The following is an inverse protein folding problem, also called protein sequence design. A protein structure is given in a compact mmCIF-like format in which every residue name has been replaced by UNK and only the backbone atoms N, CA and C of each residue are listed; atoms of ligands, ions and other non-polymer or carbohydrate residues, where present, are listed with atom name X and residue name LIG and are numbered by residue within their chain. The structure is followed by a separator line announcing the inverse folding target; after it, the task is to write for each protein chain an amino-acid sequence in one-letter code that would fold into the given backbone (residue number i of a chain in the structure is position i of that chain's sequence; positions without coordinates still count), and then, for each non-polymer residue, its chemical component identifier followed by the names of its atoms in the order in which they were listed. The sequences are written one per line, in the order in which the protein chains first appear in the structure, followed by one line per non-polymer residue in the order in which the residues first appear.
data_IF_323819923326
#
_entry.id   IF_323819923326
#
_cell.length_a   1.000
_cell.length_b   1.000
_cell.length_c   1.000
_cell.angle_alpha   90.00
_cell.angle_beta   90.00
_cell.angle_gamma   90.00
#
_symmetry.space_group_name_H-M   'P 1'
#
loop_
_entity.id
_entity.type
_entity.pdbx_description
1 polymer ?
#
# COMPACT_ATOMS: atom_id res chain seq x y z
N UNK A 1 -10.17 -15.86 -13.47
CA UNK A 1 -8.59 -15.29 -13.19
C UNK A 1 -7.61 -15.29 -14.05
N UNK A 2 -7.89 -15.61 -15.48
CA UNK A 2 -7.17 -15.11 -16.31
C UNK A 2 -6.95 -14.39 -16.57
N UNK A 3 -7.67 -13.25 -16.62
CA UNK A 3 -7.34 -11.85 -17.07
C UNK A 3 -6.47 -10.87 -16.35
N UNK A 4 -5.78 -11.34 -15.30
CA UNK A 4 -4.85 -10.67 -14.11
C UNK A 4 -3.20 -11.41 -14.51
N UNK A 5 -3.30 -12.62 -15.43
CA UNK A 5 -2.11 -13.03 -15.30
C UNK A 5 -1.49 -12.91 -17.11
N UNK A 6 -0.46 -13.06 -17.29
CA UNK A 6 0.02 -12.82 -18.55
C UNK A 6 -0.08 -11.30 -19.06
N UNK A 7 -0.72 -10.00 -18.05
CA UNK A 7 -0.59 -8.90 -19.33
C UNK A 7 0.46 -8.13 -19.47
N UNK A 8 0.56 -6.99 -19.80
CA UNK A 8 1.52 -6.08 -19.96
C UNK A 8 2.14 -5.62 -18.69
N UNK A 9 1.57 -5.54 -17.22
CA UNK A 9 1.70 -5.04 -16.23
C UNK A 9 2.25 -6.22 -15.27
N UNK A 10 1.80 -7.51 -15.43
CA UNK A 10 2.60 -8.41 -15.00
C UNK A 10 3.96 -8.90 -15.43
N UNK A 11 4.16 -8.53 -16.80
CA UNK A 11 5.58 -9.15 -17.05
C UNK A 11 6.27 -7.13 -16.75
N UNK A 12 6.18 -6.14 -17.23
CA UNK A 12 6.74 -5.46 -16.73
C UNK A 12 6.89 -4.86 -15.60
N UNK A 13 5.77 -4.69 -15.68
CA UNK A 13 5.49 -3.57 -13.96
C UNK A 13 5.63 -4.27 -12.79
N UNK A 14 5.35 -5.71 -12.52
CA UNK A 14 5.61 -6.41 -11.56
C UNK A 14 6.92 -6.44 -11.06
N UNK A 15 7.69 -7.09 -11.76
CA UNK A 15 9.11 -7.04 -11.51
C UNK A 15 9.79 -5.92 -10.48
N UNK A 16 9.62 -4.65 -10.93
CA UNK A 16 9.94 -3.12 -10.85
C UNK A 16 9.15 -3.00 -9.19
N UNK A 17 7.67 -3.32 -9.13
CA UNK A 17 6.99 -2.68 -8.31
C UNK A 17 7.46 -4.08 -6.75
N UNK A 18 7.73 -5.42 -7.32
CA UNK A 18 8.29 -6.23 -5.71
C UNK A 18 9.51 -5.80 -5.48
N UNK A 19 11.22 -5.65 -6.59
CA UNK A 19 12.00 -4.57 -6.03
C UNK A 19 12.23 -4.07 -5.49
N UNK A 20 10.97 -2.84 -5.74
CA UNK A 20 10.89 -1.32 -4.89
C UNK A 20 10.26 -1.89 -3.41
N UNK A 21 9.84 -2.71 -3.06
CA UNK A 21 8.65 -2.85 -2.04
C UNK A 21 9.68 -3.81 -1.12
N UNK A 22 10.27 -4.94 -1.69
CA UNK A 22 11.22 -5.89 -1.16
C UNK A 22 10.43 -6.94 -0.92
N UNK A 23 9.87 -7.53 -1.91
CA UNK A 23 9.29 -8.74 -2.28
C UNK A 23 9.63 -9.38 -2.86
N UNK A 24 9.80 -10.92 -2.90
CA UNK A 24 8.84 -11.62 -1.58
C UNK A 24 9.21 -11.73 -0.07
N UNK A 25 9.16 -11.54 0.63
CA UNK A 25 9.75 -11.86 2.11
C UNK A 25 10.28 -13.52 2.45
N UNK A 26 11.59 -13.64 2.90
CA UNK A 26 12.21 -14.82 3.15
C UNK A 26 11.04 -14.90 4.37
N UNK A 27 10.21 -16.56 4.35
CA UNK A 27 9.08 -16.53 5.03
C UNK A 27 9.69 -18.13 5.17
N UNK A 28 9.64 -19.18 5.91
CA UNK A 28 9.45 -20.51 5.52
C UNK A 28 7.89 -21.25 6.43
N UNK A 29 7.10 -21.13 5.08
CA UNK A 29 5.79 -22.20 6.20
C UNK A 29 6.59 -23.36 5.65
N UNK A 30 5.60 -24.33 6.94
CA UNK A 30 5.27 -25.56 6.69
C UNK A 30 5.02 -26.17 5.79
N UNK A 31 4.57 -25.89 4.97
CA UNK A 31 4.19 -26.46 3.84
C UNK A 31 4.62 -25.86 2.47
N UNK A 32 5.53 -26.31 1.95
CA UNK A 32 5.77 -25.76 0.53
C UNK A 32 4.19 -24.97 -0.15
N UNK A 33 3.59 -26.19 -0.10
CA UNK A 33 2.46 -25.37 -1.79
C UNK A 33 1.52 -24.05 -0.80
N UNK A 34 1.44 -23.97 0.28
CA UNK A 34 1.02 -22.27 1.03
C UNK A 34 2.42 -21.63 0.69
N UNK A 35 3.13 -21.92 0.66
CA UNK A 35 4.64 -20.76 0.22
C UNK A 35 4.15 -20.56 -1.26
N UNK A 36 4.08 -21.32 -2.28
CA UNK A 36 3.52 -20.71 -3.95
C UNK A 36 2.38 -20.24 -3.75
N UNK A 37 1.04 -20.62 -2.91
CA UNK A 37 0.10 -19.70 -2.87
C UNK A 37 0.25 -18.70 -2.79
N UNK A 38 0.95 -18.19 -1.41
CA UNK A 38 0.91 -16.66 -0.87
C UNK A 38 1.93 -15.83 -2.35
N UNK A 39 2.72 -16.63 -2.78
CA UNK A 39 3.24 -16.07 -3.64
C UNK A 39 2.62 -15.60 -5.30
N UNK A 40 1.49 -16.35 -5.34
CA UNK A 40 1.10 -15.80 -6.26
C UNK A 40 -0.52 -14.94 -5.80
N UNK A 41 -0.54 -15.03 -4.80
CA UNK A 41 -1.43 -14.15 -3.99
C UNK A 41 -1.44 -12.72 -4.21
N UNK A 42 0.37 -12.43 -3.56
CA UNK A 42 0.81 -11.69 -3.27
C UNK A 42 1.10 -10.70 -5.07
N UNK A 43 1.66 -11.86 -5.97
CA UNK A 43 1.36 -10.83 -7.51
C UNK A 43 0.25 -10.79 -8.17
N UNK A 44 -1.10 -11.01 -7.95
CA UNK A 44 -2.31 -11.22 -8.15
C UNK A 44 -2.95 -10.01 -7.30
N UNK A 45 -2.28 -9.53 -6.27
CA UNK A 45 -2.81 -8.48 -5.02
C UNK A 45 -2.24 -7.44 -5.29
N UNK A 46 -0.99 -7.28 -6.15
CA UNK A 46 -0.23 -6.07 -6.15
C UNK A 46 -0.65 -5.60 -7.54
N UNK A 47 -0.81 -6.42 -8.38
CA UNK A 47 -1.75 -5.87 -9.49
C UNK A 47 -3.42 -5.16 -9.10
N UNK A 48 -4.06 -5.91 -8.65
CA UNK A 48 -5.07 -5.08 -8.03
C UNK A 48 -4.94 -3.87 -6.77
N UNK A 49 -3.85 -3.74 -6.24
CA UNK A 49 -3.28 -2.35 -6.08
C UNK A 49 -3.30 -1.29 -6.44
N UNK A 50 -2.90 -1.72 -8.17
CA UNK A 50 -2.31 -0.52 -8.51
C UNK A 50 -3.58 -0.61 -9.75
N UNK A 51 -4.74 -1.30 -9.75
CA UNK A 51 -5.82 -1.12 -10.91
C UNK A 51 -6.80 -0.40 -10.18
N UNK A 52 -7.39 1.08 -10.88
CA UNK A 52 -7.73 2.48 -10.16
C UNK A 52 -9.50 1.49 -10.44
N UNK A 53 -10.16 2.43 -9.85
CA UNK A 53 -11.95 1.78 -9.75
C UNK A 53 -12.40 2.57 -11.41
N UNK A 54 -11.84 4.01 -11.75
CA UNK A 54 -12.42 3.90 -13.18
C UNK A 54 -12.01 2.73 -14.42
N UNK A 55 -11.26 1.66 -14.28
CA UNK A 55 -10.93 0.29 -14.66
C UNK A 55 -11.63 -0.63 -14.13
N UNK A 56 -12.61 -1.18 -15.10
CA UNK A 56 -13.39 -3.02 -14.72
C UNK A 56 -14.28 -2.52 -13.60
N UNK A 57 -14.21 -1.38 -12.56
CA UNK A 57 -15.53 -1.59 -11.62
C UNK A 57 -16.47 -2.02 -11.96
N UNK A 58 -17.30 -1.52 -12.97
CA UNK A 58 -18.35 -1.24 -13.41
C UNK A 58 -18.70 -2.99 -13.98
N UNK A 59 -17.21 -3.90 -14.34
CA UNK A 59 -17.92 -5.16 -14.66
C UNK A 59 -17.71 -6.25 -13.38
N UNK A 60 -16.91 -5.75 -12.33
CA UNK A 60 -16.83 -5.95 -11.53
C UNK A 60 -16.20 -5.89 -10.38
N UNK A 61 -17.05 -5.27 -8.59
CA UNK A 61 -16.63 -4.50 -7.54
C UNK A 61 -15.07 -5.04 -7.18
N UNK A 62 -14.78 -6.77 -7.53
CA UNK A 62 -13.40 -7.23 -6.99
C UNK A 62 -12.70 -6.47 -7.73
N UNK A 63 -13.05 -5.98 -9.06
CA UNK A 63 -11.67 -5.53 -10.01
C UNK A 63 -11.07 -4.63 -9.62
N UNK A 64 -10.62 -3.75 -8.38
CA UNK A 64 -9.84 -2.46 -8.40
C UNK A 64 -9.46 -2.47 -6.71
N UNK A 65 -8.75 -1.88 -6.85
CA UNK A 65 -7.76 -1.44 -4.98
C UNK A 65 -8.90 -0.99 -3.68
N UNK A 66 -10.11 -0.69 -4.00
CA UNK A 66 -10.94 0.10 -3.12
C UNK A 66 -11.10 -0.83 -1.75
N UNK A 67 -11.07 -2.38 -1.54
CA UNK A 67 -11.33 -3.21 -0.64
C UNK A 67 -10.26 -3.38 -0.11
N UNK A 68 -9.02 -3.60 -0.47
CA UNK A 68 -7.44 -3.62 -0.05
C UNK A 68 -7.12 -2.26 0.60
N UNK A 69 -7.42 -1.09 -0.07
CA UNK A 69 -7.69 0.49 0.22
C UNK A 69 -7.92 0.46 1.51
N UNK A 70 -9.53 0.04 2.08
CA UNK A 70 -10.20 -0.32 3.16
C UNK A 70 -9.80 -0.78 4.37
N UNK A 71 -8.80 -2.01 3.44
CA UNK A 71 -8.43 -2.84 5.12
C UNK A 71 -7.16 -2.20 5.32
N UNK A 72 -6.33 -1.29 4.42
CA UNK A 72 -5.02 -0.89 4.13
C UNK A 72 -5.56 0.45 5.28
N UNK A 73 -6.70 1.02 5.08
CA UNK A 73 -6.83 2.51 6.08
C UNK A 73 -6.75 1.90 7.60
N UNK A 74 -7.50 1.19 7.80
CA UNK A 74 -7.72 0.41 9.51
C UNK A 74 -6.76 0.03 9.48
N UNK A 75 -5.63 -1.01 8.92
CA UNK A 75 -5.02 -1.53 9.72
C UNK A 75 -3.57 -0.27 10.33
N UNK A 76 -3.76 0.64 9.33
CA UNK A 76 -2.71 1.90 9.44
C UNK A 76 -3.01 2.82 10.51
N UNK A 77 -4.52 2.39 10.70
CA UNK A 77 -5.00 2.69 12.30
C UNK A 77 -4.36 2.54 13.34
N UNK A 78 -4.16 1.04 13.14
CA UNK A 78 -3.95 0.24 14.53
C UNK A 78 -2.56 0.20 14.83
N UNK A 79 -1.85 0.30 13.53
CA UNK A 79 -0.52 0.25 13.84
C UNK A 79 -0.23 1.74 14.07
N UNK A 80 -0.68 2.97 13.98
CA UNK A 80 0.18 3.90 14.36
C UNK A 80 -0.23 4.63 15.91
N UNK A 81 -1.60 4.04 16.26
CA UNK A 81 -1.95 3.85 17.69
C UNK A 81 -1.12 3.16 18.51
N UNK A 82 -0.81 1.95 18.04
CA UNK A 82 0.22 0.71 18.90
C UNK A 82 1.49 1.47 19.13
N UNK A 83 1.89 2.37 18.15
CA UNK A 83 3.26 2.98 18.11
C UNK A 83 3.22 4.24 19.09
N UNK A 84 2.32 5.04 18.72
CA UNK A 84 2.02 5.92 19.49
C UNK A 84 1.70 5.67 21.20
N UNK A 85 0.99 4.40 21.50
CA UNK A 85 0.90 4.36 22.98
C UNK A 85 2.45 3.96 23.68
N UNK A 86 3.18 2.94 22.52
CA UNK A 86 4.71 2.10 23.32
C UNK A 86 5.55 3.22 23.14
N UNK A 87 5.24 4.33 22.89
CA UNK A 87 6.24 5.43 22.80
C UNK A 87 5.55 6.10 23.75
N UNK A 88 4.54 6.92 24.40
CA UNK A 88 4.34 7.67 24.53
C UNK A 88 3.28 7.35 25.91
N UNK A 89 3.67 5.82 26.79
CA UNK A 89 3.03 5.14 27.89
C UNK A 89 2.58 6.20 28.86
N UNK A 90 3.06 7.24 29.26
CA UNK A 90 2.71 8.28 30.21
C UNK A 90 1.84 9.20 29.70
N UNK A 91 1.69 9.59 28.41
CA UNK A 91 0.78 10.68 27.67
C UNK A 91 -0.83 9.98 28.01
N UNK A 92 -1.37 11.18 28.27
CA UNK A 92 -2.50 11.46 28.52
C UNK A 92 -3.41 10.93 27.03
N UNK A 93 -4.64 10.44 27.16
CA UNK A 93 -5.15 9.52 26.55
C UNK A 93 -5.31 10.37 25.37
N UNK A 94 -6.46 11.78 25.61
CA UNK A 94 -6.78 12.96 24.88
C UNK A 94 -5.35 13.07 23.40
N UNK A 95 -4.43 13.66 24.67
CA UNK A 95 -3.25 13.07 23.59
C UNK A 95 -2.57 12.80 22.30
N UNK A 96 -2.51 11.36 22.80
CA UNK A 96 -2.73 10.31 21.56
C UNK A 96 -3.55 10.10 20.71
N UNK A 97 -4.87 10.49 21.36
CA UNK A 97 -6.01 10.76 20.19
C UNK A 97 -5.63 12.10 19.07
N UNK A 98 -5.49 13.18 19.71
CA UNK A 98 -5.08 14.31 18.98
C UNK A 98 -3.47 14.20 17.90
N UNK A 99 -2.66 13.55 18.37
CA UNK A 99 -1.55 13.00 17.72
C UNK A 99 -1.97 12.10 16.95
N UNK A 100 -2.68 10.70 16.78
CA UNK A 100 -2.72 10.38 15.59
C UNK A 100 -3.58 10.67 14.68
N UNK A 101 -4.44 11.20 15.20
CA UNK A 101 -4.99 12.09 14.01
C UNK A 101 -4.69 13.50 13.19
N UNK A 102 -3.55 13.80 14.05
CA UNK A 102 -2.83 15.00 12.84
C UNK A 102 -1.67 14.08 11.97
N UNK A 103 -1.25 12.62 12.71
CA UNK A 103 -0.64 12.06 12.08
C UNK A 103 -1.01 11.08 11.29
N UNK A 104 -2.21 10.82 11.06
CA UNK A 104 -2.93 10.29 9.90
C UNK A 104 -3.45 10.73 8.93
N UNK A 105 -2.25 10.77 8.09
CA UNK A 105 -2.34 11.94 6.93
C UNK A 105 -2.02 11.27 5.32
N UNK A 106 -3.16 11.26 4.74
CA UNK A 106 -3.70 11.12 3.28
C UNK A 106 -2.50 11.71 2.74
N UNK A 107 -1.49 12.65 3.17
CA UNK A 107 -0.97 13.12 2.55
C UNK A 107 0.73 12.50 2.34
N UNK A 108 0.94 11.80 3.50
CA UNK A 108 2.08 11.11 3.65
C UNK A 108 2.50 9.86 2.79
N UNK A 109 0.83 9.10 2.81
CA UNK A 109 0.73 7.55 2.21
C UNK A 109 0.89 7.98 0.36
N UNK A 110 0.29 9.29 -0.42
CA UNK A 110 0.41 9.33 -1.61
C UNK A 110 2.25 9.89 -1.74
N UNK A 111 2.32 10.60 -0.78
CA UNK A 111 3.88 11.00 -1.00
C UNK A 111 4.61 9.52 -0.67
N UNK A 112 4.80 8.79 -0.34
CA UNK A 112 6.02 7.62 -0.15
C UNK A 112 5.31 7.31 -1.55
N UNK A 113 4.41 6.73 -2.26
CA UNK A 113 3.97 6.53 -3.32
C UNK A 113 4.58 6.69 -4.45
N UNK A 114 4.92 7.87 -3.95
CA UNK A 114 5.69 8.95 -5.40
C UNK A 114 7.42 9.01 -5.12
N UNK A 115 7.45 9.11 -4.17
CA UNK A 115 8.82 8.95 -3.93
C UNK A 115 9.90 7.86 -4.46
N UNK A 116 8.74 6.56 -3.97
CA UNK A 116 9.46 4.94 -4.82
C UNK A 116 8.91 5.34 -6.19
N UNK A 117 8.82 5.87 -6.67
CA UNK A 117 8.56 6.32 -8.58
C UNK A 117 7.13 5.10 -8.90
N UNK A 118 6.87 4.55 -8.05
CA UNK A 118 5.51 3.57 -8.06
C UNK A 118 4.37 4.09 -8.71
N UNK A 119 3.44 5.48 -8.59
CA UNK A 119 2.59 5.78 -8.89
C UNK A 119 2.35 6.12 -10.31
N UNK A 120 3.49 5.66 -11.15
CA UNK A 120 3.52 5.55 -12.28
C UNK A 120 2.92 4.03 -12.98
N UNK A 121 2.76 3.34 -12.09
CA UNK A 121 1.96 1.77 -12.40
C UNK A 121 0.77 1.86 -12.14
N UNK A 122 0.07 2.78 -11.80
CA UNK A 122 -1.58 2.89 -11.53
C UNK A 122 -2.00 2.56 -13.44
N UNK A 123 -2.71 1.48 -12.85
CA UNK A 123 -3.31 0.99 -14.46
C UNK A 123 -5.28 2.10 -14.28
N UNK A 124 -4.92 3.25 -15.03
CA UNK A 124 -6.38 4.50 -15.06
C UNK A 124 -7.20 3.67 -16.75
N UNK A 125 -8.20 4.04 -17.01
CA UNK A 125 -8.82 4.06 -17.98
C UNK A 125 -8.14 5.07 -18.77
N UNK A 126 -8.50 4.64 -20.55
CA UNK A 126 -7.76 5.49 -21.46
C UNK A 126 -8.24 6.50 -21.02
N UNK A 127 -9.52 6.64 -21.39
CA UNK A 127 -10.22 7.93 -21.01
C UNK A 127 -10.21 9.15 -19.80
N UNK A 128 -9.57 8.78 -18.99
CA UNK A 128 -9.23 9.80 -17.73
C UNK A 128 -7.50 9.71 -17.38
N UNK A 129 -7.02 8.84 -18.24
CA UNK A 129 -5.33 8.64 -17.18
C UNK A 129 -4.84 10.01 -17.61
N UNK A 130 -5.35 10.44 -18.98
CA UNK A 130 -4.02 12.14 -19.10
C UNK A 130 -4.40 13.09 -18.23
N UNK A 131 -6.02 12.89 -17.49
CA UNK A 131 -6.20 13.91 -16.47
C UNK A 131 -5.95 13.64 -15.23
N UNK A 132 -5.83 12.45 -14.44
CA UNK A 132 -4.74 12.00 -13.73
C UNK A 132 -3.67 12.52 -13.74
N UNK A 133 -2.78 12.32 -14.84
CA UNK A 133 -1.24 12.15 -15.42
C UNK A 133 -1.06 14.22 -14.65
N UNK A 134 -2.07 14.76 -15.38
CA UNK A 134 -1.91 16.06 -15.77
C UNK A 134 -2.58 17.22 -14.06
N UNK A 135 -3.14 16.46 -13.45
CA UNK A 135 -4.30 17.20 -12.23
C UNK A 135 -3.30 16.70 -11.71
N UNK A 136 -2.76 17.60 -10.40
CA UNK A 136 -2.77 16.95 -8.95
C UNK A 136 -3.47 16.78 -7.72
N UNK A 137 -4.86 17.19 -8.28
CA UNK A 137 -5.92 17.13 -7.36
C UNK A 137 -6.97 15.93 -7.42
N UNK A 138 -6.80 15.32 -8.73
CA UNK A 138 -6.91 13.63 -8.95
C UNK A 138 -5.74 12.86 -8.52
N UNK A 139 -4.98 13.16 -9.10
CA UNK A 139 -3.67 11.98 -8.95
C UNK A 139 -3.37 11.78 -7.29
N UNK A 140 -3.33 13.11 -6.20
CA UNK A 140 -3.47 12.76 -4.64
C UNK A 140 -3.73 11.76 -4.23
N UNK A 141 -5.24 11.75 -4.65
CA UNK A 141 -6.00 11.10 -3.85
C UNK A 141 -5.43 9.29 -4.32
N UNK A 142 -5.58 9.25 -5.49
CA UNK A 142 -5.16 7.89 -6.36
C UNK A 142 -4.39 7.12 -5.53
N UNK A 143 -2.76 8.03 -5.35
CA UNK A 143 -1.64 7.64 -4.86
C UNK A 143 -1.97 7.53 -3.54
N UNK A 144 -2.57 8.43 -2.65
CA UNK A 144 -3.29 7.58 -1.49
C UNK A 144 -3.94 6.34 -0.71
N UNK A 145 -4.75 6.54 -1.76
CA UNK A 145 -5.78 5.02 -2.01
C UNK A 145 -4.37 3.85 -2.66
N UNK A 146 -3.92 3.82 -3.87
CA UNK A 146 -3.15 2.80 -4.29
C UNK A 146 -2.06 2.13 -2.54
N UNK A 147 -1.19 3.63 -1.89
CA UNK A 147 -0.65 3.25 -0.61
C UNK A 147 -1.65 2.43 0.29
N UNK A 148 -2.61 2.78 0.80
CA UNK A 148 -3.18 2.29 1.47
C UNK A 148 -3.44 0.70 0.93
N UNK A 149 -3.99 0.66 -0.55
CA UNK A 149 -3.91 -1.18 -0.72
C UNK A 149 -3.08 -1.89 -1.00
N UNK A 150 -1.44 -1.19 -1.03
CA UNK A 150 -0.93 -1.94 -0.45
C UNK A 150 -0.22 -2.11 1.01
N UNK A 151 -0.98 -1.51 1.69
CA UNK A 151 -0.88 -2.23 3.48
C UNK A 151 -1.99 -3.17 3.34
N UNK A 152 -3.22 -2.74 3.17
CA UNK A 152 -3.88 -4.02 2.93
C UNK A 152 -3.40 -5.38 2.27
N UNK A 153 -2.82 -5.43 1.15
CA UNK A 153 -2.38 -6.72 0.83
C UNK A 153 -1.37 -7.01 1.34
N UNK A 154 -0.35 -6.03 2.00
CA UNK A 154 0.48 -6.53 3.08
C UNK A 154 0.05 -7.36 4.15
N UNK A 155 -0.98 -6.41 4.95
CA UNK A 155 -1.55 -7.52 6.20
C UNK A 155 -2.30 -8.63 5.62
N UNK A 156 -3.12 -8.95 4.44
CA UNK A 156 -3.55 -9.74 4.07
C UNK A 156 -2.68 -11.32 4.09
N UNK A 157 -1.26 -10.49 3.20
CA UNK A 157 -0.50 -11.66 2.75
C UNK A 157 0.85 -12.15 3.91
N UNK A 158 1.36 -11.58 4.85
CA UNK A 158 2.60 -10.92 5.52
C UNK A 158 1.82 -10.53 6.98
N UNK A 159 1.10 -10.41 6.93
CA UNK A 159 0.26 -9.69 8.52
C UNK A 159 0.85 -8.12 8.90
N UNK A 160 0.59 -7.95 9.96
CA UNK A 160 0.88 -6.61 10.78
C UNK A 160 2.28 -6.19 10.74
N UNK A 161 3.35 -7.31 10.86
CA UNK A 161 4.88 -7.35 10.42
C UNK A 161 5.14 -6.44 9.98
N UNK A 162 4.56 -6.35 8.31
CA UNK A 162 4.97 -6.48 6.86
C UNK A 162 4.25 -4.92 6.72
N UNK A 163 3.33 -4.75 7.32
CA UNK A 163 2.96 -3.23 7.18
C UNK A 163 3.68 -2.66 8.04
N UNK A 164 4.02 -2.41 9.22
CA UNK A 164 4.88 -1.71 10.21
C UNK A 164 6.28 -1.74 9.38
N UNK A 165 6.49 -2.45 8.56
CA UNK A 165 7.62 -2.63 7.65
C UNK A 165 7.55 -1.66 6.56
N UNK A 166 6.83 -1.79 5.68
CA UNK A 166 6.09 -0.87 4.59
C UNK A 166 6.21 0.24 4.91
N UNK A 167 5.34 0.44 6.14
CA UNK A 167 5.22 2.33 6.95
C UNK A 167 6.24 2.96 7.78
N UNK A 168 6.90 2.39 7.94
CA UNK A 168 8.14 2.77 8.67
C UNK A 168 9.37 3.07 8.00
N UNK A 169 9.70 2.74 6.72
CA UNK A 169 10.35 3.13 5.92
C UNK A 169 10.32 5.15 5.17
N UNK A 170 9.17 5.48 5.78
CA UNK A 170 8.75 6.41 5.03
C UNK A 170 8.15 7.50 6.34
N UNK A 171 7.22 7.00 7.34
CA UNK A 171 6.54 7.67 8.42
C UNK A 171 7.83 7.98 9.05
N UNK A 172 8.01 8.91 9.10
CA UNK A 172 9.51 9.72 9.76
C UNK A 172 8.80 10.34 11.22
N UNK A 173 7.89 9.15 11.79
CA UNK A 173 7.44 9.78 13.39
C UNK A 173 8.96 10.19 14.64
N UNK A 174 9.74 10.70 13.44
CA UNK A 174 11.17 10.84 14.64
C UNK A 174 12.35 9.94 13.57
N UNK A 175 13.15 10.16 13.01
CA UNK A 175 14.08 9.48 12.60
C UNK A 175 14.88 9.25 14.00
N UNK A 176 15.39 7.95 14.33
CA UNK A 176 16.35 7.84 15.25
C UNK A 176 17.57 7.58 14.93
N UNK A 177 17.62 7.71 13.42
CA UNK A 177 19.16 7.60 12.68
C UNK A 177 19.17 8.88 11.64
N UNK A 178 20.29 9.70 11.67
CA UNK A 178 20.10 10.66 10.90
C UNK A 178 20.12 10.45 9.20
N UNK A 179 19.61 10.97 8.46
CA UNK A 179 19.74 10.07 6.84
C UNK A 179 21.01 10.71 6.41
N UNK A 180 21.66 9.18 5.81
CA UNK A 180 22.60 8.71 5.33
C UNK A 180 22.65 10.45 4.43
N UNK A 181 23.85 11.40 4.79
CA UNK A 181 23.91 11.98 3.61
C UNK A 181 24.70 11.67 2.23
#
# INVERSE_FOLDING_TARGET
MHRFRGNIWDYESRHHVMRTLGYPLTMRDRIPDITKARNIELGLGLQLCFLHPSNHKFEHPRFCYERLEYVGQKIQDIVMAERLLMKHLDAPGKWLQEKHRRVLMNKFCGRYLREKHLHKYIIYADKVADAYEHNRRLRNPSTTAVNHALHGLSYTIYGKPDVRRLMFDVFDFEQTQPKLV
#
